data_IF_247877657780
#
_entry.id   IF_247877657780
#
_cell.length_a   1.000
_cell.length_b   1.000
_cell.length_c   1.000
_cell.angle_alpha   90.00
_cell.angle_beta   90.00
_cell.angle_gamma   90.00
#
_symmetry.space_group_name_H-M   'P 1'
#
loop_
_entity.id
_entity.type
_entity.pdbx_description
1 polymer ?
#
# COMPACT_ATOMS: atom_id res chain seq x y z
N UNK A 1 -56.16 15.83 -78.89
CA UNK A 1 -55.12 15.21 -78.38
C UNK A 1 -53.67 15.49 -77.64
N UNK A 2 -54.30 15.01 -76.70
CA UNK A 2 -53.15 15.40 -75.78
C UNK A 2 -52.29 14.45 -74.62
N UNK A 3 -51.01 13.81 -75.37
CA UNK A 3 -50.08 13.01 -75.11
C UNK A 3 -49.69 13.28 -73.79
N UNK A 4 -49.43 12.66 -72.74
CA UNK A 4 -49.09 12.48 -71.82
C UNK A 4 -47.85 11.71 -71.52
N UNK A 5 -46.74 12.27 -70.93
CA UNK A 5 -45.28 12.19 -70.85
C UNK A 5 -45.34 11.81 -69.83
N UNK A 6 -45.16 10.43 -69.36
CA UNK A 6 -45.00 9.88 -67.52
C UNK A 6 -42.99 9.68 -67.61
N UNK A 7 -42.39 11.03 -66.45
CA UNK A 7 -41.31 10.71 -66.25
C UNK A 7 -41.50 9.48 -65.28
N UNK A 8 -40.58 8.55 -65.17
CA UNK A 8 -40.56 7.69 -64.27
C UNK A 8 -39.17 8.49 -63.25
N UNK A 9 -39.16 8.56 -62.17
CA UNK A 9 -37.89 8.63 -61.36
C UNK A 9 -37.57 7.79 -60.76
N UNK A 10 -36.56 7.49 -61.00
CA UNK A 10 -35.86 6.49 -60.66
C UNK A 10 -34.81 7.08 -59.36
N UNK A 11 -35.38 6.87 -58.30
CA UNK A 11 -34.90 7.26 -56.51
C UNK A 11 -33.24 5.95 -56.15
N UNK A 12 -32.12 5.51 -56.67
CA UNK A 12 -31.59 5.29 -56.52
C UNK A 12 -30.96 5.49 -55.01
N UNK A 13 -31.82 4.30 -54.22
CA UNK A 13 -31.81 4.45 -52.74
C UNK A 13 -30.03 3.93 -52.24
N UNK A 14 -28.91 5.22 -51.97
CA UNK A 14 -27.63 4.60 -51.08
C UNK A 14 -28.02 4.04 -50.17
N UNK A 15 -27.85 2.59 -50.01
CA UNK A 15 -27.72 1.67 -48.76
C UNK A 15 -26.24 1.69 -48.40
N UNK A 16 -25.99 2.62 -47.54
CA UNK A 16 -25.46 3.04 -46.40
C UNK A 16 -24.90 1.84 -45.67
N UNK A 17 -24.23 0.33 -45.80
CA UNK A 17 -24.10 -0.58 -44.76
C UNK A 17 -22.82 -0.12 -44.03
N UNK A 18 -23.67 0.93 -42.81
CA UNK A 18 -22.26 1.05 -41.94
C UNK A 18 -21.87 -0.16 -41.21
N UNK A 19 -20.68 -1.06 -41.90
CA UNK A 19 -19.63 -1.50 -41.31
C UNK A 19 -19.38 -0.80 -39.88
N UNK A 20 -19.90 -1.32 -38.82
CA UNK A 20 -19.46 -1.23 -37.51
C UNK A 20 -18.95 -1.76 -36.66
N UNK A 21 -17.56 -1.50 -37.53
CA UNK A 21 -16.11 -2.83 -36.99
C UNK A 21 -16.32 -2.13 -35.39
N UNK A 22 -17.03 -3.18 -34.51
CA UNK A 22 -16.85 -3.27 -33.40
C UNK A 22 -15.68 -4.29 -32.78
N UNK A 23 -14.56 -3.40 -33.16
CA UNK A 23 -12.96 -3.93 -33.05
C UNK A 23 -13.17 -2.82 -31.23
N UNK A 24 -13.65 -3.34 -30.26
CA UNK A 24 -13.42 -3.06 -29.42
C UNK A 24 -12.06 -2.65 -28.53
N UNK A 25 -11.95 -1.50 -28.53
CA UNK A 25 -10.49 -1.59 -27.82
C UNK A 25 -10.13 -2.16 -27.36
N UNK A 26 -8.91 -2.71 -27.22
CA UNK A 26 -7.89 -3.64 -26.67
C UNK A 26 -7.61 -3.05 -25.28
N UNK A 27 -7.85 -3.99 -24.10
CA UNK A 27 -8.26 -3.42 -22.91
C UNK A 27 -6.84 -3.32 -21.97
N UNK A 28 -7.12 -2.85 -21.37
CA UNK A 28 -5.51 -2.79 -20.56
C UNK A 28 -4.78 -3.70 -19.82
N UNK A 29 -4.23 -3.99 -19.39
CA UNK A 29 -3.88 -5.43 -19.14
C UNK A 29 -2.73 -5.10 -17.65
N UNK A 30 -3.18 -5.54 -16.39
CA UNK A 30 -2.55 -5.07 -15.61
C UNK A 30 -3.01 -6.59 -14.68
N UNK A 31 -1.30 -7.00 -13.59
CA UNK A 31 -1.44 -7.67 -13.22
C UNK A 31 -0.58 -7.85 -11.31
N UNK A 32 -1.55 -8.08 -11.31
CA UNK A 32 -1.03 -8.18 -9.63
C UNK A 32 -0.50 -9.24 -8.95
N UNK A 33 0.50 -9.56 -8.45
CA UNK A 33 0.61 -10.50 -7.37
C UNK A 33 1.50 -10.20 -6.11
N UNK A 34 0.06 -11.27 -5.52
CA UNK A 34 -0.82 -10.81 -4.21
C UNK A 34 -0.23 -12.45 -3.29
N UNK A 35 -0.14 -12.05 -1.86
CA UNK A 35 -0.04 -13.26 -1.16
C UNK A 35 -1.68 -13.72 -0.40
N UNK A 36 -2.80 -14.13 -1.46
CA UNK A 36 -3.72 -14.88 -1.24
C UNK A 36 -3.79 -15.94 0.04
N UNK A 37 -2.92 -16.64 0.13
CA UNK A 37 -2.38 -17.71 0.87
C UNK A 37 -0.90 -17.31 1.66
N UNK A 38 -1.02 -18.31 2.57
CA UNK A 38 0.27 -18.24 3.73
C UNK A 38 0.41 -17.13 5.36
N UNK A 39 1.42 -16.97 5.43
CA UNK A 39 1.32 -16.15 6.86
C UNK A 39 0.76 -14.49 6.61
N UNK A 40 0.70 -14.02 5.71
CA UNK A 40 0.13 -12.76 5.01
C UNK A 40 -0.95 -12.78 4.70
N UNK A 41 -2.20 -13.48 4.54
CA UNK A 41 -2.69 -14.20 3.63
C UNK A 41 -4.44 -13.16 3.98
N UNK A 42 -4.57 -12.96 5.58
CA UNK A 42 -5.88 -12.08 5.63
C UNK A 42 -5.78 -10.52 4.93
N UNK A 43 -4.09 -10.21 5.48
CA UNK A 43 -3.90 -8.63 4.55
C UNK A 43 -3.99 -8.83 2.97
N UNK A 44 -3.43 -9.67 2.10
CA UNK A 44 -3.43 -9.91 0.52
C UNK A 44 -4.68 -10.07 0.61
N UNK A 45 -5.56 -10.67 0.98
CA UNK A 45 -7.33 -11.47 0.41
C UNK A 45 -7.89 -9.68 0.49
N UNK A 46 -7.52 -9.22 1.68
CA UNK A 46 -8.49 -7.81 1.42
C UNK A 46 -8.20 -6.77 0.79
N UNK A 47 -6.48 -6.65 0.33
CA UNK A 47 -5.81 -5.95 -0.71
C UNK A 47 -6.50 -6.27 -2.29
N UNK A 48 -6.27 -7.84 -2.18
CA UNK A 48 -6.98 -8.01 -3.41
C UNK A 48 -8.06 -7.65 -3.50
N UNK A 49 -9.43 -7.54 -2.96
CA UNK A 49 -11.11 -6.88 -2.76
C UNK A 49 -10.54 -5.60 -3.14
N UNK A 50 -9.80 -4.79 -2.28
CA UNK A 50 -9.59 -3.29 -2.87
C UNK A 50 -9.59 -3.17 -3.98
N UNK A 51 -7.97 -3.64 -4.86
CA UNK A 51 -7.77 -3.68 -6.00
C UNK A 51 -8.55 -3.81 -7.28
N UNK A 52 -9.08 -5.12 -6.96
CA UNK A 52 -10.71 -5.62 -7.83
C UNK A 52 -11.98 -4.58 -7.87
N UNK A 53 -12.23 -4.54 -6.49
CA UNK A 53 -13.38 -3.57 -6.56
C UNK A 53 -13.40 -1.96 -6.98
N UNK A 54 -12.21 -1.65 -7.00
CA UNK A 54 -12.09 -0.13 -7.80
C UNK A 54 -11.62 -0.52 -9.43
N UNK A 55 -11.07 -1.37 -9.29
CA UNK A 55 -10.99 -1.87 -11.43
C UNK A 55 -12.08 -1.98 -11.47
N UNK A 56 -13.40 -2.86 -11.01
CA UNK A 56 -14.79 -3.33 -11.40
C UNK A 56 -15.69 -1.76 -11.29
N UNK A 57 -14.84 -0.64 -10.59
CA UNK A 57 -16.17 0.39 -10.75
C UNK A 57 -15.50 1.00 -11.71
N UNK A 58 -14.33 1.41 -11.88
CA UNK A 58 -13.60 2.05 -13.30
C UNK A 58 -14.24 1.47 -14.19
N UNK A 59 -14.57 -0.19 -14.65
CA UNK A 59 -15.08 -0.57 -15.57
C UNK A 59 -16.58 -0.17 -15.92
N UNK A 60 -17.33 -0.75 -14.27
CA UNK A 60 -18.73 -0.94 -14.80
C UNK A 60 -19.28 0.60 -14.80
N UNK A 61 -18.73 1.41 -13.78
CA UNK A 61 -19.34 2.77 -13.58
C UNK A 61 -19.14 3.61 -14.68
N UNK A 62 -17.47 3.61 -14.78
CA UNK A 62 -16.33 4.87 -15.53
C UNK A 62 -16.97 4.53 -17.34
N UNK A 63 -17.41 3.52 -17.36
CA UNK A 63 -16.63 2.66 -18.67
C UNK A 63 -15.38 2.41 -19.25
N UNK A 64 -14.67 2.41 -18.61
CA UNK A 64 -13.05 2.41 -18.35
C UNK A 64 -12.19 3.67 -18.42
N UNK A 65 -11.09 3.07 -19.35
CA UNK A 65 -9.75 4.40 -19.32
C UNK A 65 -10.24 4.47 -21.12
N UNK A 66 -10.69 5.87 -21.17
CA UNK A 66 -11.28 6.50 -22.37
C UNK A 66 -11.23 5.25 -23.44
N UNK A 67 -12.61 4.55 -22.92
CA UNK A 67 -13.27 3.29 -23.34
C UNK A 67 -12.54 2.10 -23.45
N UNK A 68 -11.44 2.14 -22.99
CA UNK A 68 -10.92 0.95 -22.87
C UNK A 68 -10.97 0.03 -21.70
N UNK A 69 -11.37 -0.94 -21.48
CA UNK A 69 -11.65 -1.46 -20.20
C UNK A 69 -10.45 -1.94 -19.37
N UNK A 70 -10.05 -2.43 -17.67
CA UNK A 70 -8.85 -3.18 -17.30
C UNK A 70 -9.41 -4.40 -16.89
N UNK A 71 -8.35 -5.03 -17.83
CA UNK A 71 -7.90 -6.43 -17.59
C UNK A 71 -7.38 -6.77 -16.48
N UNK A 72 -7.43 -7.27 -15.02
CA UNK A 72 -6.96 -7.31 -13.56
C UNK A 72 -6.68 -9.10 -13.91
N UNK A 73 -5.29 -9.45 -13.71
CA UNK A 73 -4.98 -10.70 -13.20
C UNK A 73 -4.83 -10.80 -11.82
N UNK A 74 -4.79 -11.28 -10.81
CA UNK A 74 -4.61 -11.63 -9.50
C UNK A 74 -4.17 -12.76 -9.58
N UNK A 75 -2.66 -12.92 -8.80
CA UNK A 75 -2.14 -14.83 -8.50
C UNK A 75 -1.68 -14.83 -7.28
N UNK A 76 -1.90 -15.70 -6.58
CA UNK A 76 -0.99 -16.13 -5.49
C UNK A 76 0.20 -16.35 -5.47
N UNK A 77 1.06 -15.56 -5.09
CA UNK A 77 2.57 -15.91 -4.20
C UNK A 77 3.21 -16.76 -2.90
N UNK A 78 1.67 -16.82 -2.19
CA UNK A 78 1.38 -17.38 -0.86
C UNK A 78 3.38 -16.89 -0.04
N UNK A 79 3.56 -15.52 -0.14
CA UNK A 79 4.67 -14.96 0.60
C UNK A 79 6.31 -16.18 0.26
N UNK A 80 6.06 -16.22 -1.00
CA UNK A 80 7.45 -16.86 -1.48
C UNK A 80 7.97 -16.28 -2.45
N UNK A 81 9.27 -15.67 -2.25
CA UNK A 81 9.84 -14.83 -3.48
C UNK A 81 10.09 -16.04 -4.30
N UNK A 82 10.54 -16.92 -4.73
CA UNK A 82 10.94 -17.19 -6.00
C UNK A 82 9.40 -17.43 -6.65
N UNK A 83 8.26 -17.52 -6.28
CA UNK A 83 7.11 -17.61 -6.83
C UNK A 83 6.75 -16.14 -7.66
N UNK A 84 6.64 -15.43 -6.67
CA UNK A 84 6.50 -13.78 -7.08
C UNK A 84 7.11 -13.38 -8.05
N UNK A 85 8.75 -13.92 -8.20
CA UNK A 85 9.48 -13.63 -9.27
C UNK A 85 8.95 -14.48 -10.38
N UNK A 86 8.48 -15.22 -10.38
CA UNK A 86 7.97 -16.54 -11.11
C UNK A 86 6.77 -16.00 -12.41
N UNK A 87 5.66 -15.42 -11.37
CA UNK A 87 4.59 -14.82 -11.65
C UNK A 87 4.66 -13.58 -11.89
N UNK A 88 6.17 -12.32 -11.90
CA UNK A 88 6.19 -11.26 -12.95
C UNK A 88 6.42 -11.69 -13.85
N UNK A 89 7.75 -12.79 -13.72
CA UNK A 89 8.56 -12.69 -15.54
C UNK A 89 7.25 -12.92 -16.34
N UNK A 90 6.19 -14.17 -15.80
CA UNK A 90 4.88 -14.39 -16.51
C UNK A 90 4.07 -13.39 -17.24
N UNK A 91 4.06 -12.23 -16.25
CA UNK A 91 3.47 -10.92 -16.74
C UNK A 91 4.32 -10.28 -17.39
N UNK A 92 5.49 -10.23 -17.73
CA UNK A 92 6.51 -9.25 -18.49
C UNK A 92 6.20 -10.09 -19.91
N UNK A 93 6.54 -11.23 -19.76
CA UNK A 93 6.51 -12.12 -21.01
C UNK A 93 5.35 -12.03 -21.92
N UNK A 94 3.78 -12.06 -20.92
CA UNK A 94 2.45 -11.60 -21.40
C UNK A 94 2.22 -10.13 -22.04
N UNK A 95 3.43 -9.19 -21.89
CA UNK A 95 3.47 -7.63 -22.12
C UNK A 95 2.49 -7.08 -21.17
N UNK A 96 2.05 -7.38 -19.90
CA UNK A 96 0.71 -6.40 -18.95
C UNK A 96 1.15 -5.09 -19.28
N UNK A 97 0.81 -3.89 -19.43
CA UNK A 97 0.52 -2.87 -19.55
C UNK A 97 1.06 -2.23 -17.63
N UNK A 98 0.83 -2.99 -17.44
CA UNK A 98 1.43 -2.56 -15.66
C UNK A 98 1.65 -3.39 -14.73
N UNK A 99 2.21 -3.73 -13.95
CA UNK A 99 2.44 -4.65 -12.51
C UNK A 99 2.69 -4.46 -11.33
N UNK A 100 1.90 -4.89 -10.56
CA UNK A 100 1.58 -4.69 -9.01
C UNK A 100 2.42 -5.45 -8.19
N UNK A 101 3.26 -5.99 -7.05
CA UNK A 101 3.70 -6.74 -6.62
C UNK A 101 3.42 -6.49 -4.73
N UNK A 102 3.54 -7.48 -4.33
CA UNK A 102 3.23 -6.92 -2.54
C UNK A 102 4.32 -7.15 -1.63
N UNK A 103 5.32 -8.15 -1.48
CA UNK A 103 6.42 -8.06 -0.67
C UNK A 103 7.98 -7.29 -1.31
N UNK A 104 8.69 -7.11 -0.60
CA UNK A 104 9.69 -6.57 -0.49
C UNK A 104 11.13 -7.48 -0.61
N UNK A 105 10.80 -8.25 -0.23
CA UNK A 105 11.74 -9.69 -1.24
C UNK A 105 11.71 -9.43 -2.47
N UNK A 106 10.38 -9.98 -3.28
CA UNK A 106 10.25 -10.11 -4.75
C UNK A 106 9.91 -8.78 -4.83
N UNK A 107 10.35 -7.64 -4.70
CA UNK A 107 10.55 -6.44 -4.94
C UNK A 107 11.44 -6.18 -5.55
N UNK A 108 13.14 -6.68 -4.71
CA UNK A 108 13.94 -6.60 -4.79
C UNK A 108 14.41 -7.59 -6.08
N UNK A 109 14.31 -8.74 -5.70
CA UNK A 109 14.42 -9.50 -6.82
C UNK A 109 14.06 -9.40 -8.69
N UNK A 110 12.61 -9.03 -8.54
CA UNK A 110 12.23 -8.40 -9.83
C UNK A 110 13.10 -7.24 -10.48
N UNK A 111 13.80 -6.24 -10.01
CA UNK A 111 14.13 -5.08 -10.41
C UNK A 111 14.81 -5.27 -11.77
N UNK A 112 15.78 -5.79 -12.16
CA UNK A 112 16.72 -6.85 -13.26
C UNK A 112 15.47 -6.81 -14.38
N UNK A 113 14.21 -7.44 -14.19
CA UNK A 113 13.61 -8.05 -15.00
C UNK A 113 12.15 -7.04 -15.46
N UNK A 114 11.96 -6.08 -14.36
CA UNK A 114 11.54 -4.85 -14.63
C UNK A 114 11.83 -3.92 -15.79
N UNK A 115 13.46 -3.84 -15.03
CA UNK A 115 14.00 -2.78 -16.30
C UNK A 115 14.19 -3.61 -17.94
N UNK A 116 14.35 -4.83 -17.87
CA UNK A 116 14.54 -5.46 -19.05
C UNK A 116 13.39 -5.64 -19.85
N UNK A 117 12.21 -5.53 -19.40
CA UNK A 117 10.53 -5.76 -19.92
C UNK A 117 10.28 -4.11 -19.68
N UNK A 118 10.54 -3.44 -18.92
CA UNK A 118 10.61 -1.85 -19.43
C UNK A 118 8.73 -1.61 -19.03
N UNK A 119 8.48 -2.28 -17.78
CA UNK A 119 7.04 -2.28 -17.47
C UNK A 119 7.04 -1.34 -15.91
N UNK A 120 5.99 -0.35 -15.81
CA UNK A 120 5.77 0.09 -15.07
C UNK A 120 5.02 -0.69 -13.59
N UNK A 121 6.28 -0.88 -12.60
CA UNK A 121 5.86 -1.97 -11.53
C UNK A 121 5.64 -1.43 -9.78
N UNK A 122 4.39 -1.22 -9.22
CA UNK A 122 3.99 -0.52 -8.30
C UNK A 122 4.65 -1.48 -6.52
N UNK A 123 4.94 -1.80 -6.18
CA UNK A 123 5.90 -2.34 -5.06
C UNK A 123 5.08 -2.08 -4.01
N UNK A 124 3.74 -2.84 -3.88
CA UNK A 124 3.06 -2.58 -2.00
C UNK A 124 3.87 -2.09 -1.07
N UNK A 125 4.86 -3.53 -0.53
CA UNK A 125 5.75 -3.32 0.20
C UNK A 125 6.90 -2.08 0.17
N UNK A 126 6.77 -0.70 1.03
CA UNK A 126 7.36 0.49 0.60
C UNK A 126 8.29 0.01 1.03
N UNK A 127 9.57 -0.71 0.90
CA UNK A 127 11.05 -0.97 0.92
C UNK A 127 11.97 0.18 0.52
N UNK A 128 12.45 0.75 1.26
CA UNK A 128 13.51 1.30 -0.04
C UNK A 128 14.55 0.99 -0.68
N UNK A 129 14.69 0.14 -0.19
CA UNK A 129 15.99 -0.86 -1.50
C UNK A 129 15.34 -1.46 -2.78
N UNK A 130 13.86 -1.29 -2.66
CA UNK A 130 13.50 -1.15 -4.34
C UNK A 130 13.56 0.05 -4.95
N UNK A 131 13.84 1.57 -4.49
CA UNK A 131 14.38 2.34 -5.04
C UNK A 131 15.82 2.56 -5.13
N UNK A 132 16.69 1.79 -4.54
CA UNK A 132 18.02 1.66 -5.24
C UNK A 132 18.34 2.27 -6.45
N UNK A 133 19.77 3.34 -6.86
CA UNK A 133 19.46 3.08 -8.32
C UNK A 133 20.15 1.47 -8.64
N UNK A 134 19.70 1.34 -10.49
CA UNK A 134 18.79 2.49 -10.85
C UNK A 134 17.55 2.15 -10.63
N UNK A 135 16.62 3.14 -10.29
CA UNK A 135 15.06 2.96 -9.64
C UNK A 135 13.76 2.76 -11.20
N UNK A 136 14.30 3.26 -12.19
CA UNK A 136 13.29 2.95 -13.77
C UNK A 136 12.22 1.97 -13.41
N UNK A 137 10.83 2.13 -13.57
CA UNK A 137 9.92 1.09 -13.30
C UNK A 137 9.75 0.74 -12.68
N UNK A 138 10.28 1.20 -11.20
CA UNK A 138 9.82 0.86 -9.73
C UNK A 138 8.81 1.87 -9.09
N UNK A 139 7.89 1.60 -8.93
CA UNK A 139 7.54 3.00 -7.93
C UNK A 139 6.86 2.00 -6.64
N UNK A 140 6.86 3.24 -5.56
CA UNK A 140 6.26 3.15 -3.94
C UNK A 140 5.24 4.11 -4.14
N UNK A 141 4.28 3.41 -3.72
CA UNK A 141 2.21 3.78 -3.74
C UNK A 141 2.77 4.97 -2.17
N UNK A 142 3.24 4.82 -1.47
CA UNK A 142 3.27 5.23 0.09
C UNK A 142 4.94 5.83 0.30
N UNK A 143 5.25 6.92 1.50
CA UNK A 143 6.63 6.56 2.14
C UNK A 143 7.14 5.60 2.31
N UNK A 144 8.65 5.17 2.50
CA UNK A 144 9.41 4.00 2.48
C UNK A 144 9.31 3.70 4.26
N UNK A 145 9.50 3.03 4.24
CA UNK A 145 9.58 2.61 5.98
C UNK A 145 10.66 3.14 6.27
N UNK A 146 11.70 4.31 5.70
CA UNK A 146 12.51 5.14 6.47
C UNK A 146 11.93 5.93 7.16
N UNK A 147 10.65 6.46 6.17
CA UNK A 147 9.52 7.17 6.88
C UNK A 147 8.67 6.78 8.49
N UNK A 148 8.29 5.99 8.19
CA UNK A 148 8.18 5.06 9.27
C UNK A 148 9.13 5.37 10.68
N UNK A 149 10.32 4.59 9.90
CA UNK A 149 11.15 4.63 11.25
C UNK A 149 10.71 5.90 12.01
N UNK A 150 11.32 7.05 10.73
CA UNK A 150 11.33 8.23 11.52
C UNK A 150 10.23 9.27 12.80
N UNK A 151 9.06 8.82 11.43
CA UNK A 151 7.96 8.84 12.42
C UNK A 151 7.80 8.54 13.85
N UNK A 152 7.83 7.20 13.65
CA UNK A 152 7.80 6.61 15.08
C UNK A 152 8.49 6.64 16.11
N UNK A 153 10.21 7.05 15.74
CA UNK A 153 10.96 7.32 16.66
C UNK A 153 10.74 8.85 16.94
N UNK A 154 10.57 9.62 16.16
CA UNK A 154 9.75 11.01 16.84
C UNK A 154 9.34 11.49 17.71
N UNK A 155 7.66 10.77 17.48
CA UNK A 155 6.52 10.16 18.40
C UNK A 155 7.27 9.75 19.90
N UNK A 156 7.91 8.67 19.28
CA UNK A 156 8.35 8.36 21.12
C UNK A 156 9.29 9.05 21.94
N UNK A 157 10.16 10.05 21.03
CA UNK A 157 11.08 11.08 21.82
C UNK A 157 10.25 12.05 22.37
N UNK A 158 9.36 12.48 21.72
CA UNK A 158 8.28 13.87 22.04
C UNK A 158 7.06 13.24 23.19
N UNK A 159 7.05 11.98 23.26
CA UNK A 159 5.75 11.80 24.64
C UNK A 159 6.52 10.60 25.92
N UNK A 160 8.03 10.76 25.59
CA UNK A 160 8.96 10.25 26.84
C UNK A 160 9.13 11.36 28.14
N UNK A 161 8.76 10.78 28.94
CA UNK A 161 8.75 12.15 29.87
C UNK A 161 10.33 11.22 30.85
N UNK A 162 11.11 10.77 30.55
CA UNK A 162 11.91 10.44 31.54
C UNK A 162 13.04 11.36 31.28
N UNK A 163 14.17 11.49 32.19
CA UNK A 163 15.79 12.38 32.27
C UNK A 163 16.43 11.65 31.19
N UNK A 164 16.54 10.47 31.07
CA UNK A 164 17.33 9.48 30.09
C UNK A 164 16.84 9.66 28.54
N UNK A 165 18.08 9.02 28.05
CA UNK A 165 17.43 8.93 26.36
C UNK A 165 16.51 7.74 26.50
N UNK A 166 15.18 8.06 25.68
CA UNK A 166 14.43 6.42 25.65
C UNK A 166 14.95 5.90 24.94
N UNK A 167 14.60 4.17 25.61
CA UNK A 167 14.76 3.00 25.18
C UNK A 167 14.19 1.44 24.44
N UNK A 168 14.35 1.74 23.10
CA UNK A 168 13.39 1.52 22.05
C UNK A 168 14.07 0.19 21.79
N UNK A 169 13.56 -0.85 21.87
CA UNK A 169 13.47 -2.48 21.23
C UNK A 169 13.06 -2.35 20.17
N UNK A 170 13.60 -3.60 19.03
CA UNK A 170 12.99 -3.37 17.91
C UNK A 170 12.51 -4.92 18.01
N UNK A 171 11.32 -5.31 17.36
CA UNK A 171 10.90 -6.76 17.12
C UNK A 171 10.53 -6.87 16.03
N UNK A 172 11.50 -7.74 14.87
CA UNK A 172 11.48 -7.84 13.74
C UNK A 172 11.43 -8.98 13.17
N UNK A 173 10.64 -9.51 11.59
CA UNK A 173 10.67 -10.65 11.07
C UNK A 173 12.47 -10.61 10.67
N UNK A 174 12.73 -11.87 10.27
CA UNK A 174 14.11 -11.86 10.17
C UNK A 174 14.41 -11.98 8.53
N UNK A 175 13.78 -11.01 8.00
CA UNK A 175 13.24 -11.24 6.59
C UNK A 175 14.14 -9.76 5.85
N UNK A 176 13.61 -9.60 4.54
CA UNK A 176 13.29 -8.54 4.01
C UNK A 176 12.90 -7.30 4.67
N UNK A 177 11.40 -7.65 4.44
CA UNK A 177 10.82 -6.64 5.11
C UNK A 177 10.88 -6.44 6.59
N UNK A 178 11.16 -7.24 7.63
CA UNK A 178 11.74 -6.98 9.24
C UNK A 178 12.86 -6.24 9.11
N UNK A 179 13.63 -6.56 8.74
CA UNK A 179 14.94 -6.01 7.95
C UNK A 179 14.96 -4.28 7.95
N UNK A 180 13.62 -4.41 6.99
CA UNK A 180 13.59 -2.90 6.31
C UNK A 180 14.15 -1.57 7.70
N UNK A 181 13.46 -1.66 8.70
CA UNK A 181 13.68 -0.55 9.54
C UNK A 181 14.89 -0.31 10.59
N UNK A 182 15.93 -1.59 10.41
CA UNK A 182 17.06 -1.48 11.23
C UNK A 182 17.98 -0.94 11.18
N UNK A 183 18.31 -0.08 9.87
CA UNK A 183 19.39 0.50 9.59
C UNK A 183 18.86 2.28 9.79
N UNK A 184 18.02 2.82 9.24
CA UNK A 184 16.85 3.92 9.33
C UNK A 184 16.76 4.19 10.98
N UNK A 185 16.34 2.94 11.85
CA UNK A 185 15.80 3.37 13.10
C UNK A 185 17.40 3.53 13.79
N UNK A 186 18.55 3.09 13.74
CA UNK A 186 19.75 3.20 14.20
C UNK A 186 20.30 4.79 13.65
N UNK A 187 20.19 5.08 12.88
CA UNK A 187 20.32 6.00 12.02
C UNK A 187 19.68 7.33 12.70
N UNK A 188 18.74 7.15 12.83
CA UNK A 188 17.80 8.43 13.39
C UNK A 188 18.04 8.11 14.77
N UNK A 189 18.11 7.18 15.43
CA UNK A 189 18.38 6.98 16.77
C UNK A 189 19.94 7.88 16.90
N UNK A 190 20.77 7.76 16.86
CA UNK A 190 21.93 8.17 16.72
C UNK A 190 22.49 9.73 16.57
N UNK A 191 21.11 10.34 15.72
CA UNK A 191 21.12 11.60 15.67
C UNK A 191 20.51 12.31 16.35
N UNK A 192 19.79 11.41 17.40
CA UNK A 192 18.11 12.12 17.93
C UNK A 192 18.44 11.86 19.40
N UNK A 193 19.58 11.49 20.37
CA UNK A 193 19.49 10.99 21.56
C UNK A 193 18.32 10.11 21.89
N UNK A 194 18.52 9.06 21.01
CA UNK A 194 17.09 7.78 21.56
C UNK A 194 18.11 6.45 20.91
N UNK A 195 17.70 5.84 22.58
CA UNK A 195 18.83 4.40 22.58
C UNK A 195 17.95 3.34 21.80
N UNK A 196 18.26 2.44 20.65
CA UNK A 196 18.05 1.22 20.45
C UNK A 196 18.88 0.14 21.19
N UNK A 197 18.36 -0.24 22.23
CA UNK A 197 18.88 -1.05 23.51
C UNK A 197 19.32 -2.78 22.62
N UNK A 198 18.02 -3.32 21.97
CA UNK A 198 18.44 -4.51 21.09
C UNK A 198 17.66 -4.59 19.99
N UNK A 199 17.96 -5.33 19.42
CA UNK A 199 16.97 -5.97 17.70
C UNK A 199 16.82 -7.87 18.34
N UNK A 200 15.31 -7.64 17.98
CA UNK A 200 15.33 -9.04 18.67
C UNK A 200 14.28 -9.47 16.81
N UNK A 201 15.19 -10.36 16.47
CA UNK A 201 14.37 -11.19 15.34
C UNK A 201 13.77 -12.64 15.51
N UNK A 202 12.88 -13.06 14.14
CA UNK A 202 12.55 -14.20 14.48
C UNK A 202 11.49 -14.30 13.39
N UNK A 203 11.47 -15.72 12.69
CA UNK A 203 10.75 -16.15 11.71
C UNK A 203 9.41 -15.99 11.64
N UNK A 204 8.94 -15.26 10.18
CA UNK A 204 7.12 -15.06 10.14
C UNK A 204 6.64 -16.49 10.83
N UNK A 205 6.52 -17.57 10.37
CA UNK A 205 5.60 -18.86 11.03
C UNK A 205 5.93 -19.18 12.53
N UNK A 206 6.66 -17.98 13.48
CA UNK A 206 6.99 -18.39 14.90
C UNK A 206 5.49 -17.80 15.31
N UNK A 207 5.32 -19.00 16.45
CA UNK A 207 3.98 -19.18 17.71
C UNK A 207 4.14 -18.35 18.75
N UNK A 208 5.73 -18.61 19.13
CA UNK A 208 5.99 -17.94 20.64
C UNK A 208 6.99 -17.29 20.62
N UNK A 209 6.35 -16.09 21.11
CA UNK A 209 7.83 -14.97 21.13
C UNK A 209 8.01 -14.74 22.61
N UNK A 210 8.20 -15.57 23.96
CA UNK A 210 8.26 -15.23 25.30
C UNK A 210 9.77 -14.99 25.21
N UNK A 211 10.57 -15.77 24.38
CA UNK A 211 12.20 -15.15 24.62
C UNK A 211 12.21 -14.00 24.39
N UNK A 212 11.60 -13.50 22.83
CA UNK A 212 11.93 -11.90 22.74
C UNK A 212 11.32 -11.09 23.54
N UNK A 213 10.30 -11.47 24.15
CA UNK A 213 10.04 -10.48 25.05
C UNK A 213 10.50 -10.41 26.27
N UNK A 214 11.05 -11.60 26.36
CA UNK A 214 12.07 -11.48 28.11
C UNK A 214 13.72 -10.79 27.70
N UNK A 215 13.73 -11.19 26.81
CA UNK A 215 15.28 -10.07 26.16
C UNK A 215 15.09 -9.16 25.76
N UNK A 216 13.87 -7.77 25.17
CA UNK A 216 13.76 -6.82 24.73
C UNK A 216 13.31 -5.99 26.80
N UNK A 217 12.35 -6.93 27.55
CA UNK A 217 12.70 -6.68 28.79
C UNK A 217 14.10 -6.82 29.48
N UNK A 218 14.69 -7.64 29.55
CA UNK A 218 15.93 -7.46 30.18
C UNK A 218 17.21 -6.59 29.76
N UNK A 219 16.96 -6.27 28.56
CA UNK A 219 17.32 -4.78 27.83
C UNK A 219 16.57 -3.47 28.04
N UNK A 220 16.04 -3.39 29.05
CA UNK A 220 15.17 -2.37 29.85
C UNK A 220 14.78 -1.52 28.75
N UNK A 221 14.10 -2.17 27.24
CA UNK A 221 13.24 -1.62 26.43
C UNK A 221 11.96 -0.87 27.29
N UNK A 222 12.01 0.34 27.12
CA UNK A 222 10.65 1.19 27.46
C UNK A 222 9.75 1.26 26.35
N UNK A 223 10.17 1.30 25.12
CA UNK A 223 9.07 0.90 24.11
C UNK A 223 9.53 -0.35 22.27
N UNK A 224 8.35 -0.45 22.02
CA UNK A 224 8.89 -1.52 21.39
C UNK A 224 8.48 -1.52 19.84
N UNK A 225 9.29 -0.94 18.92
CA UNK A 225 9.00 -0.58 17.32
C UNK A 225 8.68 -2.18 16.58
N UNK A 226 8.19 -2.21 16.25
CA UNK A 226 7.62 -3.55 15.14
C UNK A 226 7.21 -3.66 13.68
N UNK A 227 8.72 -3.97 13.53
CA UNK A 227 8.19 -4.44 12.11
C UNK A 227 7.39 -6.22 11.65
N UNK A 228 6.47 -6.13 11.68
CA UNK A 228 5.67 -7.65 11.66
C UNK A 228 4.61 -7.51 11.27
N UNK A 229 4.10 -8.59 10.95
CA UNK A 229 2.43 -8.96 10.62
C UNK A 229 1.40 -8.63 11.68
N UNK A 230 0.50 -8.43 11.28
CA UNK A 230 -1.03 -8.17 12.17
C UNK A 230 -0.91 -9.75 13.49
N UNK A 231 -0.61 -10.68 12.36
CA UNK A 231 -0.93 -12.27 13.62
C UNK A 231 0.02 -12.41 14.45
N UNK A 232 1.59 -12.09 13.73
CA UNK A 232 2.84 -11.48 14.81
C UNK A 232 2.41 -10.98 16.06
N UNK A 233 2.11 -9.51 15.55
CA UNK A 233 1.74 -8.32 16.36
C UNK A 233 0.74 -9.18 17.60
N UNK A 234 -0.29 -10.12 17.94
CA UNK A 234 -1.07 -10.54 18.63
C UNK A 234 -0.43 -12.12 19.27
N UNK A 235 0.29 -12.63 18.82
CA UNK A 235 1.58 -13.55 19.41
C UNK A 235 2.92 -12.60 20.06
N UNK A 236 3.07 -11.16 19.69
CA UNK A 236 3.99 -10.46 20.83
C UNK A 236 3.48 -9.89 21.91
N UNK A 237 2.18 -10.00 21.98
CA UNK A 237 1.20 -8.89 23.09
C UNK A 237 0.71 -10.16 24.22
N UNK A 238 0.84 -11.25 23.50
CA UNK A 238 0.31 -12.43 24.58
C UNK A 238 1.80 -12.27 25.29
N UNK A 239 2.64 -12.96 24.50
CA UNK A 239 3.93 -13.56 24.75
C UNK A 239 4.21 -12.23 26.13
N UNK A 240 4.16 -10.90 25.73
CA UNK A 240 4.08 -9.74 26.63
C UNK A 240 3.62 -9.53 27.88
N UNK A 241 1.74 -9.99 27.67
CA UNK A 241 1.19 -10.61 29.11
C UNK A 241 1.77 -11.29 29.82
N UNK A 242 2.36 -12.91 29.01
CA UNK A 242 3.01 -14.17 29.54
C UNK A 242 3.99 -13.37 30.93
N UNK A 243 4.76 -12.50 30.20
CA UNK A 243 6.54 -12.29 30.87
C UNK A 243 5.97 -11.03 32.05
N UNK A 244 4.94 -10.25 32.18
CA UNK A 244 3.84 -8.93 32.50
C UNK A 244 5.34 -8.01 32.14
N UNK A 245 5.57 -7.33 31.15
CA UNK A 245 6.18 -6.35 30.27
C UNK A 245 5.08 -5.61 29.37
N UNK A 246 4.93 -4.44 30.19
CA UNK A 246 3.44 -3.88 29.66
C UNK A 246 3.67 -2.34 29.48
N UNK A 247 4.83 -2.27 28.14
CA UNK A 247 5.24 -1.06 27.40
C UNK A 247 4.19 -0.71 26.15
N UNK A 248 4.24 0.54 25.60
CA UNK A 248 3.94 0.71 24.51
C UNK A 248 4.32 0.07 22.66
N UNK A 249 4.16 -0.79 21.93
CA UNK A 249 4.38 -1.53 20.74
C UNK A 249 3.41 -0.37 19.78
N UNK A 250 4.59 -0.27 19.04
CA UNK A 250 4.74 0.96 17.45
C UNK A 250 4.66 -0.06 16.23
N UNK A 251 3.82 -0.09 15.71
CA UNK A 251 4.03 -0.67 14.17
C UNK A 251 3.83 0.23 13.02
N UNK A 252 3.97 -0.20 11.77
CA UNK A 252 3.78 0.56 10.91
C UNK A 252 2.48 0.44 9.91
N UNK A 253 2.16 0.96 9.35
CA UNK A 253 0.86 1.07 8.82
C UNK A 253 0.35 -0.23 7.72
N UNK A 254 1.30 -1.25 7.89
CA UNK A 254 0.96 -2.73 7.72
C UNK A 254 0.31 -3.27 9.14
N UNK A 255 0.32 -2.77 9.85
CA UNK A 255 -0.22 -3.43 11.58
C UNK A 255 -1.56 -3.99 11.91
N UNK A 256 -2.78 -3.79 11.10
CA UNK A 256 -3.87 -4.20 11.07
C UNK A 256 -4.68 -4.68 10.10
N UNK A 257 -5.19 -5.72 10.49
CA UNK A 257 -5.84 -6.18 9.57
C UNK A 257 -7.46 -6.69 10.17
N UNK A 258 -8.25 -7.40 9.74
CA UNK A 258 -9.96 -7.88 10.12
C UNK A 258 -9.25 -8.95 11.31
N UNK A 259 -8.52 -9.84 11.09
CA UNK A 259 -8.21 -11.11 12.22
C UNK A 259 -7.13 -10.25 13.77
N UNK A 260 -6.88 -9.05 13.30
CA UNK A 260 -5.81 -9.02 13.98
C UNK A 260 -7.21 -8.22 15.38
N UNK A 261 -7.87 -7.34 15.12
CA UNK A 261 -9.08 -6.90 15.85
C UNK A 261 -10.17 -8.08 16.38
N UNK A 262 -10.36 -9.05 15.92
CA UNK A 262 -10.68 -10.27 16.64
C UNK A 262 -10.01 -11.14 17.34
N UNK A 263 -8.49 -11.32 17.06
CA UNK A 263 -7.68 -11.99 17.86
C UNK A 263 -7.28 -11.45 19.23
N UNK A 264 -7.03 -9.39 18.80
CA UNK A 264 -6.29 -8.85 19.72
C UNK A 264 -7.44 -8.49 20.64
N UNK A 265 -8.48 -8.69 21.00
CA UNK A 265 -9.49 -8.36 21.89
C UNK A 265 -9.04 -8.38 23.79
N UNK A 266 -8.83 -7.74 23.93
CA UNK A 266 -8.59 -7.85 25.97
C UNK A 266 -6.89 -7.81 25.62
N UNK A 267 -6.08 -7.81 24.03
CA UNK A 267 -4.48 -7.71 24.28
C UNK A 267 -3.78 -6.47 23.69
N UNK A 268 -5.34 -5.44 23.14
CA UNK A 268 -4.58 -4.77 22.31
C UNK A 268 -4.43 -3.19 23.76
N UNK A 269 -5.25 -3.28 24.41
CA UNK A 269 -5.14 -1.93 25.73
C UNK A 269 -4.63 -0.71 25.95
N UNK A 270 -5.32 -0.64 24.76
CA UNK A 270 -4.38 1.03 24.30
C UNK A 270 -3.15 1.34 24.39
N UNK A 271 -2.55 -0.01 24.10
CA UNK A 271 -0.67 0.09 24.36
C UNK A 271 -0.06 -0.19 22.55
N UNK A 272 -1.18 -0.27 21.41
CA UNK A 272 -0.29 -0.40 20.45
C UNK A 272 -0.78 1.04 19.33
N UNK A 273 0.32 0.80 18.63
CA UNK A 273 0.48 2.16 17.96
C UNK A 273 0.77 1.82 16.21
N UNK A 274 0.59 2.61 15.74
CA UNK A 274 0.98 2.69 13.99
C UNK A 274 1.42 3.82 13.64
N UNK A 275 2.39 3.95 12.53
CA UNK A 275 2.75 4.84 11.82
C UNK A 275 1.68 4.66 10.90
N UNK A 276 1.18 5.93 9.75
CA UNK A 276 -0.56 5.46 9.13
C UNK A 276 -0.20 6.90 7.94
N UNK A 277 0.15 6.16 6.88
CA UNK A 277 -0.02 7.26 5.93
C UNK A 277 -1.54 7.52 4.96
N UNK A 278 -2.70 6.92 5.56
CA UNK A 278 -3.15 7.19 5.08
C UNK A 278 -4.65 8.00 6.13
N UNK A 279 -5.86 8.30 5.25
CA UNK A 279 -7.53 8.38 5.76
C UNK A 279 -7.76 7.50 6.90
N UNK A 280 -8.38 7.95 7.62
CA UNK A 280 -9.22 6.94 8.82
C UNK A 280 -10.77 7.29 8.45
N UNK A 281 -11.51 6.32 8.92
CA UNK A 281 -13.06 6.29 8.95
C UNK A 281 -13.73 7.85 9.15
N UNK A 282 -13.14 8.07 10.41
CA UNK A 282 -13.64 9.39 10.88
C UNK A 282 -13.01 10.69 9.78
N UNK A 283 -12.14 11.15 9.29
CA UNK A 283 -11.77 11.68 8.17
C UNK A 283 -12.81 11.86 7.45
N UNK A 284 -13.18 13.19 7.06
CA UNK A 284 -14.09 13.43 5.83
C UNK A 284 -13.86 14.06 4.81
N UNK A 285 -13.24 12.69 4.16
CA UNK A 285 -12.59 13.26 2.78
C UNK A 285 -13.67 12.45 1.45
N UNK A 286 -13.28 13.23 0.10
CA UNK A 286 -14.01 12.24 -0.98
C UNK A 286 -13.75 11.30 -1.04
N UNK A 287 -12.61 10.81 -0.83
CA UNK A 287 -11.75 9.36 -0.89
C UNK A 287 -12.47 8.04 0.02
N UNK A 288 -12.97 8.50 1.07
CA UNK A 288 -13.87 7.90 1.97
C UNK A 288 -15.42 7.37 1.40
N UNK A 289 -16.16 8.53 0.60
CA UNK A 289 -17.05 8.48 0.25
C UNK A 289 -16.87 7.16 -1.25
N UNK A 290 -15.93 6.95 -1.68
CA UNK A 290 -15.30 6.33 -2.65
C UNK A 290 -15.11 4.92 -2.01
N UNK A 291 -14.52 4.67 -0.77
CA UNK A 291 -14.59 3.40 -0.34
C UNK A 291 -15.95 3.41 0.03
N UNK A 292 -16.82 3.61 0.64
CA UNK A 292 -18.27 3.50 0.50
C UNK A 292 -18.89 2.99 -0.50
N UNK A 293 -19.25 3.64 -0.89
CA UNK A 293 -19.47 3.47 -2.71
C UNK A 293 -19.14 1.81 -3.10
N UNK A 294 -17.91 1.59 -3.17
CA UNK A 294 -17.16 0.68 -3.38
C UNK A 294 -17.69 -0.85 -2.51
N UNK A 295 -17.48 -0.74 -1.24
CA UNK A 295 -18.08 -1.84 -0.60
C UNK A 295 -19.75 -2.20 -0.44
N UNK A 296 -20.39 -0.78 -0.75
CA UNK A 296 -22.17 -1.25 -0.82
C UNK A 296 -22.23 -1.75 -1.79
N UNK A 297 -21.65 -1.71 -3.32
CA UNK A 297 -21.76 -1.96 -4.02
C UNK A 297 -21.38 -3.38 -4.71
N UNK A 298 -20.39 -3.72 -4.17
CA UNK A 298 -20.08 -5.20 -4.11
C UNK A 298 -19.49 -6.22 -3.23
N UNK A 299 -20.08 -5.49 -2.03
CA UNK A 299 -20.37 -6.35 -0.88
C UNK A 299 -19.11 -7.09 -0.62
N UNK A 300 -18.26 -6.77 -0.82
CA UNK A 300 -16.58 -7.64 -0.58
C UNK A 300 -15.90 -7.34 0.89
N UNK A 301 -16.10 -5.90 1.50
CA UNK A 301 -16.34 -5.37 2.88
C UNK A 301 -17.04 -5.34 3.26
N UNK A 302 -17.30 -4.60 5.07
CA UNK A 302 -18.63 -4.20 5.49
C UNK A 302 -18.35 -3.21 5.96
N UNK A 303 -16.72 -2.47 6.33
CA UNK A 303 -16.35 -1.63 7.10
C UNK A 303 -15.34 -1.22 6.54
N UNK A 304 -14.39 0.03 6.77
CA UNK A 304 -12.64 0.33 6.93
C UNK A 304 -12.05 -0.40 7.08
N UNK A 305 -11.38 -1.27 6.37
CA UNK A 305 -9.60 -2.48 6.66
C UNK A 305 -8.92 -1.26 5.72
N UNK A 306 -7.86 -1.50 6.07
CA UNK A 306 -6.42 -1.03 6.17
C UNK A 306 -6.42 -1.38 4.98
N UNK A 307 -6.08 -3.04 4.97
CA UNK A 307 -5.52 -3.21 3.53
C UNK A 307 -6.33 -3.37 1.91
N UNK A 308 -8.06 -3.33 2.40
CA UNK A 308 -8.85 -2.76 1.59
C UNK A 308 -8.17 -1.53 0.85
N UNK A 309 -8.04 -0.88 1.90
CA UNK A 309 -7.96 0.81 1.34
C UNK A 309 -6.57 0.88 0.80
N UNK A 310 -5.50 0.08 0.81
CA UNK A 310 -4.14 -0.20 -0.26
C UNK A 310 -4.24 -0.98 -1.64
N UNK A 311 -5.48 -1.48 -1.64
CA UNK A 311 -5.89 -2.15 -2.85
C UNK A 311 -6.62 -1.14 -3.43
N UNK A 312 -7.28 -0.27 -2.47
CA UNK A 312 -8.23 0.80 -3.87
C UNK A 312 -6.77 1.98 -4.31
N UNK A 313 -6.22 2.47 -3.27
CA UNK A 313 -5.62 3.57 -3.42
C UNK A 313 -4.33 2.80 -4.64
N UNK A 314 -3.86 2.33 -4.89
CA UNK A 314 -2.66 1.60 -5.79
C UNK A 314 -3.73 1.47 -6.95
N UNK A 315 -4.73 0.57 -7.32
CA UNK A 315 -5.69 0.62 -8.25
C UNK A 315 -5.97 2.13 -9.03
N UNK A 316 -6.56 3.20 -7.54
CA UNK A 316 -6.15 4.45 -8.52
C UNK A 316 -5.26 5.20 -8.96
N UNK A 317 -3.88 4.73 -8.37
CA UNK A 317 -3.12 5.25 -9.02
C UNK A 317 -2.70 4.76 -10.38
N UNK A 318 -2.92 3.26 -11.07
CA UNK A 318 -3.11 2.65 -12.01
C UNK A 318 -3.55 3.71 -12.52
N UNK A 319 -4.82 3.99 -12.56
CA UNK A 319 -6.00 4.48 -13.23
C UNK A 319 -5.72 5.83 -13.84
N UNK A 320 -5.14 6.82 -12.91
CA UNK A 320 -4.94 8.13 -13.20
C UNK A 320 -3.29 7.95 -14.38
N UNK A 321 -2.44 7.18 -14.02
CA UNK A 321 -1.27 6.67 -14.96
C UNK A 321 -1.59 6.40 -16.15
N UNK A 322 -2.77 5.53 -16.26
CA UNK A 322 -3.37 5.41 -17.31
C UNK A 322 -3.72 6.45 -18.17
N UNK A 323 -5.10 6.85 -17.73
CA UNK A 323 -5.85 8.06 -18.14
C UNK A 323 -4.64 9.38 -18.36
N UNK A 324 -3.27 9.60 -17.78
CA UNK A 324 -2.58 10.30 -17.83
C UNK A 324 -1.60 10.03 -19.23
N UNK A 325 -1.63 8.98 -19.42
CA UNK A 325 -1.07 8.56 -20.32
C UNK A 325 -1.79 8.77 -22.08
N UNK A 326 -3.17 8.29 -21.90
CA UNK A 326 -3.98 8.58 -22.76
C UNK A 326 -3.95 10.24 -23.61
N UNK A 327 -3.76 11.06 -22.48
CA UNK A 327 -4.10 12.19 -22.56
C UNK A 327 -2.67 13.02 -22.99
N UNK A 328 -1.24 12.69 -22.28
CA UNK A 328 -0.41 12.96 -23.13
C UNK A 328 0.17 12.26 -23.93
N UNK A 329 0.39 11.23 -24.37
CA UNK A 329 0.75 10.43 -25.61
C UNK A 329 -0.02 9.69 -26.51
N UNK A 330 -1.66 9.94 -26.19
CA UNK A 330 -2.51 10.08 -26.83
C UNK A 330 -3.01 7.76 -27.37
N UNK A 331 -1.47 7.00 -25.96
CA UNK A 331 -1.43 6.09 -26.71
C UNK A 331 -1.44 5.17 -24.97
N UNK A 332 -2.13 4.24 -24.48
CA UNK A 332 -2.13 3.67 -23.29
C UNK A 332 -1.42 2.34 -23.29
N UNK A 333 0.32 1.88 -23.29
CA UNK A 333 1.43 0.86 -23.10
C UNK A 333 1.65 1.32 -21.93
N UNK A 334 2.98 0.22 -21.89
CA UNK A 334 3.91 0.32 -20.67
C UNK A 334 4.58 1.64 -20.75
N UNK A 335 5.04 2.03 -21.62
CA UNK A 335 6.72 2.75 -21.74
C UNK A 335 5.59 3.95 -21.32
N UNK A 336 4.34 4.39 -21.81
CA UNK A 336 3.99 5.99 -21.99
C UNK A 336 3.10 6.02 -20.51
N UNK A 337 2.93 4.75 -20.10
CA UNK A 337 2.31 4.90 -18.45
C UNK A 337 4.04 5.56 -17.64
N UNK A 338 4.33 4.41 -17.96
CA UNK A 338 5.48 5.02 -16.69
C UNK A 338 6.29 6.56 -17.00
N UNK A 339 6.38 7.08 -18.07
CA UNK A 339 6.61 8.39 -18.83
C UNK A 339 5.06 9.61 -17.70
N UNK A 340 3.76 8.98 -17.99
CA UNK A 340 3.22 9.22 -17.39
C UNK A 340 3.12 9.36 -15.30
N UNK A 341 3.54 8.77 -15.07
CA UNK A 341 3.74 8.50 -13.52
C UNK A 341 4.47 9.87 -13.52
N UNK A 342 5.73 9.25 -14.07
CA UNK A 342 7.17 9.96 -13.76
C UNK A 342 6.92 12.19 -13.44
N UNK A 343 5.54 12.24 -14.00
CA UNK A 343 4.69 13.79 -14.39
C UNK A 343 4.05 14.00 -12.98
N UNK A 344 3.54 12.74 -11.95
CA UNK A 344 3.01 13.00 -10.92
C UNK A 344 2.90 14.07 -10.29
N UNK A 345 2.69 15.25 -9.80
CA UNK A 345 2.96 16.28 -8.94
C UNK A 345 1.70 16.67 -8.01
N UNK A 346 1.66 16.74 -6.93
CA UNK A 346 1.24 16.32 -5.84
C UNK A 346 -0.28 16.06 -6.15
N UNK A 347 -0.40 14.82 -6.58
CA UNK A 347 -1.81 13.98 -7.05
C UNK A 347 -2.53 13.95 -5.83
N UNK A 348 -3.94 14.41 -5.72
CA UNK A 348 -4.84 13.99 -5.25
C UNK A 348 -5.12 12.94 -5.63
N UNK A 349 -5.80 11.79 -4.39
CA UNK A 349 -6.47 10.96 -4.41
C UNK A 349 -7.90 10.67 -3.67
N UNK A 350 -8.71 11.76 -3.37
CA UNK A 350 -9.15 12.15 -2.99
C UNK A 350 -9.50 12.00 -1.44
N UNK A 351 -7.81 12.10 -1.13
CA UNK A 351 -7.41 12.99 0.46
C UNK A 351 -7.15 11.27 0.97
N UNK A 352 -7.36 10.18 0.11
CA UNK A 352 -7.08 8.64 0.56
C UNK A 352 -5.42 8.64 1.20
N UNK A 353 -4.60 9.05 0.69
CA UNK A 353 -3.38 9.45 0.89
C UNK A 353 -2.98 10.82 0.84
N UNK A 354 -1.98 11.38 1.90
CA UNK A 354 -1.29 12.63 1.19
C UNK A 354 -1.41 12.35 -0.28
N UNK A 355 -0.86 14.04 -0.78
CA UNK A 355 -0.59 13.88 -1.88
C UNK A 355 0.95 13.10 -2.69
N UNK A 356 0.55 12.49 -3.95
CA UNK A 356 1.56 11.46 -4.02
C UNK A 356 2.34 12.44 -5.51
N UNK A 357 3.61 12.41 -5.35
CA UNK A 357 4.13 13.18 -6.22
C UNK A 357 5.90 11.95 -6.70
N UNK A 358 5.68 11.63 -8.24
CA UNK A 358 6.76 10.82 -8.55
C UNK A 358 7.76 11.99 -9.41
N UNK A 359 8.76 11.45 -9.65
CA UNK A 359 9.98 12.63 -10.58
C UNK A 359 10.99 11.45 -11.39
N UNK A 360 11.40 11.79 -12.45
CA UNK A 360 12.40 10.95 -12.68
C UNK A 360 13.65 10.13 -11.92
N UNK A 361 13.71 10.93 -10.49
CA UNK A 361 14.96 10.43 -9.63
C UNK A 361 14.25 10.01 -8.94
N UNK A 362 13.03 10.00 -8.52
CA UNK A 362 12.44 9.42 -7.58
C UNK A 362 11.06 9.26 -7.39
N UNK A 363 10.80 8.16 -6.94
CA UNK A 363 9.75 6.63 -7.23
C UNK A 363 9.22 6.59 -6.23
N UNK A 364 9.41 7.48 -5.07
CA UNK A 364 8.67 7.31 -3.74
C UNK A 364 7.55 7.93 -3.67
N UNK A 365 6.27 7.54 -3.34
CA UNK A 365 5.14 8.62 -3.55
C UNK A 365 4.65 9.20 -2.82
N UNK A 366 3.78 9.36 -0.78
CA UNK A 366 3.67 10.21 -0.76
C UNK A 366 4.97 10.15 0.68
N UNK A 367 5.13 11.31 1.15
CA UNK A 367 5.77 11.58 2.23
C UNK A 367 5.26 11.62 3.74
N UNK A 368 4.41 11.98 3.72
CA UNK A 368 3.52 12.25 4.80
C UNK A 368 3.20 11.14 5.67
N UNK A 369 2.80 10.94 7.22
CA UNK A 369 2.38 10.24 7.63
C UNK A 369 1.52 10.83 9.07
N UNK A 370 1.35 10.15 9.61
CA UNK A 370 1.03 10.36 11.38
C UNK A 370 1.10 9.12 11.93
N UNK A 371 1.22 9.36 13.19
CA UNK A 371 0.94 8.15 14.23
C UNK A 371 -0.49 8.55 15.00
N UNK A 372 -1.33 7.11 14.69
CA UNK A 372 -2.36 6.92 14.97
C UNK A 372 -2.59 5.52 16.63
N UNK A 373 -3.35 5.45 17.56
CA UNK A 373 -4.09 4.88 18.29
C UNK A 373 -4.29 3.52 17.83
N UNK A 374 -4.24 2.24 17.77
CA UNK A 374 -5.29 1.20 17.34
C UNK A 374 -6.40 1.18 18.85
N UNK A 375 -7.41 1.23 18.70
CA UNK A 375 -8.74 0.66 19.99
C UNK A 375 -8.94 -0.46 19.41
N UNK A 376 -9.36 -1.43 20.87
CA UNK A 376 -9.95 -2.72 20.57
C UNK A 376 -10.84 -2.90 19.79
N UNK A 377 -12.10 -1.59 19.68
CA UNK A 377 -12.86 -1.63 18.65
C UNK A 377 -13.18 -1.51 17.63
N UNK A 378 -11.91 -1.58 17.21
CA UNK A 378 -11.54 -1.28 15.71
C UNK A 378 -11.39 0.28 15.16
N UNK A 379 -11.41 1.08 15.99
CA UNK A 379 -11.18 2.34 15.85
C UNK A 379 -9.62 2.86 15.71
N UNK A 380 -9.70 4.31 15.52
CA UNK A 380 -8.20 4.41 15.69
C UNK A 380 -7.95 5.69 15.79
N UNK A 381 -7.20 5.93 16.86
CA UNK A 381 -7.24 7.95 16.98
C UNK A 381 -6.22 8.45 16.78
N UNK A 382 -6.17 9.19 15.82
CA UNK A 382 -4.80 10.02 15.35
C UNK A 382 -3.92 10.64 17.13
N UNK A 383 -2.69 10.23 16.53
CA UNK A 383 -2.25 10.83 18.00
C UNK A 383 -1.07 12.11 17.44
N UNK A 384 -0.95 12.33 15.98
CA UNK A 384 -0.38 13.46 15.50
C UNK A 384 -1.30 13.93 14.18
N UNK A 385 -0.98 15.00 13.70
CA UNK A 385 -1.27 15.52 12.35
C UNK A 385 -0.28 14.95 11.19
N UNK A 386 -0.96 14.95 10.39
CA UNK A 386 0.22 14.62 9.40
C UNK A 386 1.28 15.85 9.13
N UNK A 387 2.38 14.87 8.72
CA UNK A 387 4.00 15.73 8.75
C UNK A 387 4.58 15.17 8.07
N UNK A 388 6.04 15.43 7.46
CA UNK A 388 7.43 14.68 7.09
C UNK A 388 7.84 14.60 7.49
N UNK A 389 7.84 13.37 8.18
CA UNK A 389 9.16 12.88 9.40
C UNK A 389 10.56 13.05 8.77
N UNK A 390 11.42 13.73 9.58
CA UNK A 390 12.75 13.49 9.46
C UNK A 390 13.25 15.59 8.95
N UNK A 391 11.46 16.28 8.54
CA UNK A 391 11.71 17.03 8.25
C UNK A 391 10.61 18.27 8.85
N UNK A 392 9.76 18.08 9.34
CA UNK A 392 8.86 18.33 9.86
C UNK A 392 8.79 18.60 11.52
N UNK A 393 8.58 19.47 12.19
CA UNK A 393 8.63 18.79 13.78
C UNK A 393 6.62 18.15 13.88
N UNK A 394 6.95 17.10 14.57
CA UNK A 394 5.94 16.20 15.19
C UNK A 394 4.97 17.55 15.75
N UNK A 395 3.61 17.26 15.47
CA UNK A 395 3.06 18.57 16.57
C UNK A 395 1.98 16.63 17.02
N UNK A 396 2.28 16.47 18.28
CA UNK A 396 1.76 15.42 19.26
C UNK A 396 0.58 16.05 19.46
N UNK A 397 -1.04 15.71 19.32
CA UNK A 397 -2.28 15.56 19.52
C UNK A 397 -2.49 15.35 20.55
N UNK A 398 -2.44 14.06 21.27
CA UNK A 398 -2.53 13.25 22.31
C UNK A 398 -1.21 12.60 22.91
N UNK A 399 -1.35 12.47 24.43
CA UNK A 399 0.04 11.64 24.66
C UNK A 399 -0.61 10.13 25.69
N UNK A 400 -0.47 9.22 24.96
CA UNK A 400 -0.92 7.60 25.47
C UNK A 400 -0.90 8.29 27.56
N UNK A 401 -2.20 7.89 27.91
CA UNK A 401 -2.07 7.12 29.19
C UNK A 401 -1.85 5.79 29.24
N UNK A 402 -0.37 5.78 29.58
CA UNK A 402 0.43 4.28 30.09
C UNK A 402 -0.07 3.51 31.36
#
# INVERSE_FOLDING_TARGET
MIRYLSIVTIILGVFCIGLTVNGGAQPIKVGAVINLTGPASTWGQYHAKGHRDYVNYVNDVKGGIVGRKIELEIVDHAYKVPEGVKFVKKFCEEKKDMIATWDAGTGIQIKPIIQEYKIPTINYSTYQGILKPPIDYMYLPFGSYVLDSYAVLEYIKSIHKGKDAPKVGLLTYNNVYGRSIHDPSKEYAAKNNINIVTIEEFPPATVDLTTEMLRLKSKGAEYVFMQILPAAIITALKAADKVDYKVPFFGTWTSTDPDFFKLGKGLIRNRVFMQFCGVLPQDKTPGIEILQKLWTRYKTVNKFETSYWEGVVVAMIEERAAHRAAGLYKTINAENINKAMETFKNEDFGGLVPYVTYTKTDHEGSFKGRIVKINEDATYAPMTNFYVPGKEKVQVLMVPKM
#
